data_IF_178803715748
#
_entry.id   IF_178803715748
#
_cell.length_a   1.000
_cell.length_b   1.000
_cell.length_c   1.000
_cell.angle_alpha   90.00
_cell.angle_beta   90.00
_cell.angle_gamma   90.00
#
_symmetry.space_group_name_H-M   'P 1'
#
loop_
_entity.id
_entity.type
_entity.pdbx_description
1 polymer ?
#
# COMPACT_ATOMS: atom_id res chain seq x y z
N UNK A 1 73.24 -33.73 -13.87
CA UNK A 1 72.67 -33.18 -12.70
C UNK A 1 71.33 -32.63 -13.13
N UNK A 2 70.31 -33.52 -13.25
CA UNK A 2 69.07 -32.53 -14.18
C UNK A 2 67.95 -31.97 -12.66
N UNK A 3 68.16 -30.97 -12.43
CA UNK A 3 67.15 -30.12 -11.76
C UNK A 3 65.68 -30.48 -12.12
N UNK A 4 65.23 -31.10 -11.61
CA UNK A 4 63.45 -31.43 -11.88
C UNK A 4 63.06 -30.33 -10.93
N UNK A 5 62.31 -28.94 -11.83
CA UNK A 5 61.44 -28.10 -11.04
C UNK A 5 59.99 -28.97 -11.06
N UNK A 6 59.41 -29.06 -9.60
CA UNK A 6 58.37 -29.65 -9.52
C UNK A 6 57.63 -28.21 -9.67
N UNK A 7 56.63 -28.24 -10.32
CA UNK A 7 55.43 -27.41 -10.57
C UNK A 7 54.23 -27.78 -9.40
N UNK A 8 54.05 -27.20 -8.34
CA UNK A 8 53.02 -27.12 -7.32
C UNK A 8 51.47 -26.73 -8.00
N UNK A 9 50.50 -27.47 -8.23
CA UNK A 9 49.57 -26.86 -8.73
C UNK A 9 49.02 -25.56 -7.99
N UNK A 10 48.83 -24.54 -8.63
CA UNK A 10 47.72 -23.62 -7.69
C UNK A 10 46.58 -23.56 -7.73
N UNK A 11 46.65 -23.86 -6.44
CA UNK A 11 44.85 -24.81 -5.95
C UNK A 11 44.39 -23.27 -5.47
N UNK A 12 43.54 -23.37 -6.73
CA UNK A 12 42.43 -22.08 -6.79
C UNK A 12 41.58 -22.34 -5.90
N UNK A 13 41.63 -22.37 -4.67
CA UNK A 13 41.18 -22.35 -3.22
C UNK A 13 39.92 -20.96 -3.44
N UNK A 14 38.95 -20.85 -4.20
CA UNK A 14 37.86 -19.99 -4.17
C UNK A 14 37.50 -19.93 -2.42
N UNK A 15 37.73 -18.59 -1.44
CA UNK A 15 37.13 -19.06 -0.13
C UNK A 15 36.23 -19.30 0.40
N UNK A 16 35.85 -20.62 0.12
CA UNK A 16 34.55 -21.11 0.80
C UNK A 16 33.54 -20.09 1.23
N UNK A 17 34.15 -19.46 2.00
CA UNK A 17 33.87 -17.64 2.82
C UNK A 17 32.92 -16.78 2.08
N UNK A 18 33.65 -16.54 0.73
CA UNK A 18 32.98 -15.82 -0.15
C UNK A 18 32.09 -16.17 -1.15
N UNK A 19 31.55 -17.41 -1.29
CA UNK A 19 30.23 -18.24 -1.67
C UNK A 19 29.17 -17.95 -1.13
N UNK A 20 29.66 -18.53 0.64
CA UNK A 20 28.87 -17.94 2.32
C UNK A 20 28.57 -17.16 1.63
N UNK A 21 29.10 -15.79 1.78
CA UNK A 21 28.45 -14.39 2.10
C UNK A 21 27.71 -14.08 1.13
N UNK A 22 28.17 -14.56 0.16
CA UNK A 22 27.44 -14.01 -1.40
C UNK A 22 25.83 -15.11 -1.28
N UNK A 23 25.69 -16.13 -0.98
CA UNK A 23 24.85 -16.86 -0.77
C UNK A 23 23.80 -16.31 0.76
N UNK A 24 24.51 -15.60 1.28
CA UNK A 24 23.64 -14.95 2.67
C UNK A 24 23.77 -13.71 1.96
N UNK A 25 23.96 -13.22 1.02
CA UNK A 25 23.63 -11.91 0.79
C UNK A 25 22.19 -11.77 -0.03
N UNK A 26 22.30 -12.90 -0.78
CA UNK A 26 20.78 -12.99 -1.56
C UNK A 26 19.82 -13.51 -0.82
N UNK A 27 20.56 -13.97 0.58
CA UNK A 27 19.10 -14.99 1.21
C UNK A 27 18.65 -13.55 1.78
N UNK A 28 19.62 -12.95 2.65
CA UNK A 28 19.06 -11.09 3.10
C UNK A 28 18.41 -10.37 2.39
N UNK A 29 18.37 -10.44 1.36
CA UNK A 29 17.54 -9.39 0.13
C UNK A 29 16.42 -10.30 0.20
N UNK A 30 16.26 -11.18 -0.47
CA UNK A 30 14.97 -12.51 -0.45
C UNK A 30 14.07 -12.17 0.69
N UNK A 31 14.98 -12.08 2.57
CA UNK A 31 14.24 -11.81 3.12
C UNK A 31 13.61 -10.59 3.38
N UNK A 32 13.72 -9.56 2.68
CA UNK A 32 13.21 -8.31 3.17
C UNK A 32 12.42 -7.69 2.38
N UNK A 33 11.97 -8.49 0.87
CA UNK A 33 10.80 -8.08 0.20
C UNK A 33 9.70 -8.58 0.67
N UNK A 34 8.91 -7.15 1.29
CA UNK A 34 7.72 -7.29 1.38
C UNK A 34 6.64 -7.68 -0.22
N UNK A 35 6.41 -9.00 0.13
CA UNK A 35 5.71 -9.38 -0.72
C UNK A 35 4.01 -8.76 -0.73
N UNK A 36 3.77 -7.69 -2.08
CA UNK A 36 2.23 -7.32 -1.71
C UNK A 36 1.47 -8.21 -2.33
N UNK A 37 0.42 -8.45 -2.07
CA UNK A 37 -1.05 -9.41 -2.20
C UNK A 37 -1.43 -8.95 -3.60
N UNK A 38 -1.74 -9.64 -4.50
CA UNK A 38 -2.93 -9.32 -5.64
C UNK A 38 -4.24 -8.89 -4.54
N UNK A 39 -4.72 -8.40 -5.79
CA UNK A 39 -6.48 -7.98 -5.06
C UNK A 39 -7.30 -9.51 -5.02
N UNK A 40 -7.57 -9.84 -3.82
CA UNK A 40 -7.90 -11.16 -3.39
C UNK A 40 -8.90 -10.43 -2.88
N UNK A 41 -10.32 -11.03 -2.62
CA UNK A 41 -11.44 -10.84 -1.77
C UNK A 41 -11.50 -11.55 -0.58
N UNK A 42 -10.72 -10.87 0.10
CA UNK A 42 -10.68 -11.23 1.19
C UNK A 42 -12.22 -10.95 2.26
N UNK A 43 -12.94 -10.56 1.42
CA UNK A 43 -14.60 -10.75 2.07
C UNK A 43 -15.13 -9.97 1.19
N UNK A 44 -16.30 -11.06 0.59
CA UNK A 44 -17.75 -10.94 0.55
C UNK A 44 -18.43 -11.82 1.33
N UNK A 45 -18.01 -11.30 2.84
CA UNK A 45 -19.35 -11.34 3.55
C UNK A 45 -20.27 -10.25 3.04
N UNK A 46 -21.57 -10.36 3.15
CA UNK A 46 -22.93 -9.51 2.36
C UNK A 46 -22.41 -8.14 2.68
N UNK A 47 -22.32 -7.47 0.90
CA UNK A 47 -21.79 -5.92 1.36
C UNK A 47 -22.74 -5.49 2.06
N UNK A 48 -22.07 -4.67 3.05
CA UNK A 48 -23.02 -2.86 3.94
C UNK A 48 -22.42 -2.03 3.49
N UNK A 49 -23.98 -1.39 4.28
CA UNK A 49 -23.37 0.21 4.26
C UNK A 49 -22.11 1.03 5.15
N UNK A 50 -21.35 1.60 4.45
CA UNK A 50 -19.90 2.20 5.04
C UNK A 50 -20.29 3.18 5.53
N UNK A 51 -20.13 3.00 7.25
CA UNK A 51 -20.16 4.09 8.21
C UNK A 51 -19.68 5.36 7.64
N UNK A 52 -20.01 6.52 7.94
CA UNK A 52 -20.48 7.84 7.74
C UNK A 52 -19.56 8.51 8.03
N UNK A 53 -18.53 9.26 7.89
CA UNK A 53 -17.78 10.29 8.45
C UNK A 53 -17.28 12.00 7.96
N UNK A 54 -17.10 12.31 8.67
CA UNK A 54 -16.30 13.86 8.19
C UNK A 54 -15.19 13.82 9.07
N UNK A 55 -14.20 14.09 8.51
CA UNK A 55 -12.38 14.61 8.55
C UNK A 55 -11.72 16.27 7.62
N UNK A 56 -10.96 16.56 8.63
CA UNK A 56 -10.44 17.80 8.27
C UNK A 56 -9.20 17.13 7.21
N UNK A 57 -9.32 17.65 5.68
CA UNK A 57 -8.25 17.62 5.03
C UNK A 57 -7.36 18.38 5.54
N UNK A 58 -5.75 17.36 4.72
CA UNK A 58 -4.74 18.24 5.03
C UNK A 58 -4.76 19.60 4.43
N UNK A 59 -4.71 19.82 3.16
CA UNK A 59 -4.77 21.01 2.49
C UNK A 59 -5.94 21.95 2.63
N UNK A 60 -7.22 21.41 4.21
CA UNK A 60 -8.14 22.23 4.58
C UNK A 60 -9.32 21.98 4.25
N UNK A 61 -10.47 22.38 5.43
CA UNK A 61 -11.94 22.22 4.97
C UNK A 61 -12.16 20.57 5.33
N UNK A 62 -13.91 20.37 5.58
CA UNK A 62 -13.95 19.42 5.91
C UNK A 62 -14.66 18.56 4.76
N UNK A 63 -13.88 16.82 4.73
CA UNK A 63 -14.58 16.36 3.68
C UNK A 63 -15.63 14.89 4.30
N UNK A 64 -16.68 15.04 3.76
CA UNK A 64 -17.98 13.70 4.11
C UNK A 64 -17.80 12.66 3.42
N UNK A 65 -17.86 11.54 3.54
CA UNK A 65 -18.22 10.42 2.98
C UNK A 65 -19.02 10.17 1.96
N UNK A 66 -20.47 10.90 2.43
CA UNK A 66 -21.23 11.44 2.02
C UNK A 66 -21.55 11.75 0.60
N UNK A 67 -20.69 12.81 0.62
CA UNK A 67 -20.32 14.02 -0.75
C UNK A 67 -19.82 12.98 -1.97
N UNK A 68 -19.29 11.79 -1.78
CA UNK A 68 -18.63 10.96 -2.96
C UNK A 68 -19.64 9.90 -3.17
N UNK A 69 -21.38 10.14 -2.58
CA UNK A 69 -22.11 9.08 -3.62
C UNK A 69 -22.28 8.64 -4.87
N UNK A 70 -22.43 7.64 -5.81
CA UNK A 70 -22.51 7.90 -6.91
C UNK A 70 -20.79 7.48 -7.59
N UNK A 71 -19.85 7.83 -6.74
CA UNK A 71 -18.43 7.41 -6.78
C UNK A 71 -18.46 5.75 -6.52
N UNK A 72 -17.22 5.26 -6.77
CA UNK A 72 -16.56 4.28 -6.13
C UNK A 72 -15.00 4.91 -5.10
N UNK A 73 -15.12 4.46 -4.28
CA UNK A 73 -14.62 5.24 -3.34
C UNK A 73 -13.42 4.02 -2.75
N UNK A 74 -12.34 4.84 -2.48
CA UNK A 74 -11.19 3.99 -2.09
C UNK A 74 -10.52 4.70 -0.75
N UNK A 75 -10.68 3.83 0.39
CA UNK A 75 -11.20 4.38 2.06
C UNK A 75 -9.70 3.57 2.42
N UNK A 76 -8.53 4.25 2.68
CA UNK A 76 -7.38 3.58 3.01
C UNK A 76 -6.57 4.31 4.75
N UNK A 77 -6.32 3.58 5.65
CA UNK A 77 -5.99 4.11 6.95
C UNK A 77 -4.75 3.69 6.56
N UNK A 78 -3.57 4.67 7.27
CA UNK A 78 -2.36 4.78 7.00
C UNK A 78 -1.44 5.62 8.15
N UNK A 79 -0.28 5.65 7.98
CA UNK A 79 0.78 6.36 8.64
C UNK A 79 2.10 6.41 8.33
N UNK A 80 2.90 7.89 8.66
CA UNK A 80 4.29 8.06 8.07
C UNK A 80 4.93 6.74 8.36
N UNK A 81 5.34 6.78 9.73
CA UNK A 81 5.32 5.67 10.91
C UNK A 81 5.36 4.31 10.59
N UNK A 82 4.94 3.59 9.35
CA UNK A 82 4.26 2.44 9.01
C UNK A 82 5.17 2.16 7.49
N UNK A 83 6.28 1.44 7.37
CA UNK A 83 6.86 0.81 6.83
C UNK A 83 6.67 0.07 5.62
N UNK A 84 4.69 -0.55 6.06
CA UNK A 84 4.04 -1.67 5.03
C UNK A 84 3.41 -0.61 4.35
N UNK A 85 3.02 0.34 4.95
CA UNK A 85 2.25 1.58 4.38
C UNK A 85 3.01 2.12 3.02
N UNK A 86 4.46 2.35 3.58
CA UNK A 86 5.36 3.10 2.91
C UNK A 86 5.69 2.14 1.19
N UNK A 87 5.51 0.99 1.30
CA UNK A 87 5.39 -0.25 0.26
C UNK A 87 4.32 -0.07 -0.97
N UNK A 88 3.12 0.22 -0.50
CA UNK A 88 2.27 0.02 -1.15
C UNK A 88 1.49 1.54 -1.76
N UNK A 89 2.34 2.62 -1.10
CA UNK A 89 1.87 4.02 -1.69
C UNK A 89 2.34 3.88 -2.94
N UNK A 90 3.17 3.82 -3.93
CA UNK A 90 3.67 4.05 -5.22
C UNK A 90 2.29 3.22 -6.49
N UNK A 91 2.01 2.46 -5.90
CA UNK A 91 0.82 1.34 -6.94
C UNK A 91 -0.44 1.77 -6.42
N UNK A 92 -0.85 2.71 -5.06
CA UNK A 92 -2.02 3.12 -4.98
C UNK A 92 -1.98 4.51 -5.64
N UNK A 93 -0.71 5.32 -5.95
CA UNK A 93 -0.69 6.82 -6.62
C UNK A 93 -1.10 6.09 -7.98
N UNK A 94 -0.43 5.16 -8.55
CA UNK A 94 -0.61 4.66 -10.26
C UNK A 94 -2.16 4.24 -10.47
N UNK A 95 -2.75 3.89 -9.22
CA UNK A 95 -4.52 3.41 -9.45
C UNK A 95 -5.34 5.05 -9.00
N UNK A 96 -5.06 5.73 -8.37
CA UNK A 96 -5.76 7.04 -8.37
C UNK A 96 -5.16 7.92 -9.44
N UNK A 97 -4.26 8.16 -10.23
CA UNK A 97 -4.29 9.00 -11.34
C UNK A 97 -5.03 8.49 -12.16
N UNK A 98 -4.80 7.18 -12.64
CA UNK A 98 -5.61 6.12 -14.01
C UNK A 98 -7.40 6.20 -13.81
N UNK A 99 -7.82 6.52 -12.70
CA UNK A 99 -9.52 6.53 -12.21
C UNK A 99 -9.66 7.66 -11.72
N UNK A 100 -9.25 8.66 -11.37
CA UNK A 100 -9.70 9.99 -10.38
C UNK A 100 -10.66 10.61 -11.81
N UNK A 101 -10.41 10.13 -12.72
CA UNK A 101 -11.08 11.35 -14.05
C UNK A 101 -12.18 10.29 -13.92
N UNK A 102 -13.05 9.46 -13.30
CA UNK A 102 -13.98 8.53 -13.92
C UNK A 102 -14.91 8.03 -13.06
N UNK A 103 -15.10 8.82 -12.15
CA UNK A 103 -15.71 8.49 -11.02
C UNK A 103 -15.36 7.65 -9.83
N UNK A 104 -14.08 7.47 -10.05
CA UNK A 104 -13.22 6.89 -8.52
C UNK A 104 -12.76 8.07 -7.84
N UNK A 105 -12.92 7.92 -6.32
CA UNK A 105 -12.24 8.88 -5.69
C UNK A 105 -11.18 8.34 -4.18
N UNK A 106 -10.26 8.62 -3.90
CA UNK A 106 -9.31 7.90 -2.80
C UNK A 106 -9.24 8.81 -1.66
N UNK A 107 -9.90 8.49 -0.50
CA UNK A 107 -9.87 9.14 0.62
C UNK A 107 -8.94 8.49 1.44
N UNK A 108 -7.42 8.69 1.67
CA UNK A 108 -6.70 8.24 2.20
C UNK A 108 -6.56 8.96 3.78
N UNK A 109 -6.36 7.85 4.80
CA UNK A 109 -7.12 8.64 6.42
C UNK A 109 -5.69 8.44 7.08
N UNK A 110 -4.52 9.77 7.52
CA UNK A 110 -3.94 9.31 8.17
C UNK A 110 -3.95 9.31 9.86
N UNK A 111 -3.37 8.16 10.30
CA UNK A 111 -3.31 8.13 11.98
C UNK A 111 -2.49 8.81 12.68
N UNK A 112 -1.63 9.50 11.88
CA UNK A 112 -0.32 10.39 12.75
C UNK A 112 -1.08 11.78 13.31
N UNK A 113 0.01 11.32 14.58
CA UNK A 113 -0.16 12.64 15.87
C UNK A 113 0.47 13.77 15.36
N UNK A 114 1.56 13.53 14.73
CA UNK A 114 2.59 14.67 14.15
C UNK A 114 2.17 14.75 12.43
N UNK A 115 1.40 15.37 12.59
CA UNK A 115 0.70 16.25 11.01
C UNK A 115 1.66 17.05 10.25
N UNK A 116 2.58 17.58 10.70
CA UNK A 116 3.89 18.12 10.55
C UNK A 116 4.53 17.22 9.40
N UNK A 117 4.60 15.90 9.73
CA UNK A 117 5.46 14.52 8.96
C UNK A 117 4.90 14.48 7.34
N UNK A 118 3.14 14.53 7.44
CA UNK A 118 2.71 13.59 6.47
C UNK A 118 2.53 14.67 5.11
N UNK A 119 2.71 16.03 5.22
CA UNK A 119 3.60 16.84 3.66
C UNK A 119 4.56 15.67 3.47
N UNK A 120 5.67 16.13 3.54
CA UNK A 120 7.15 15.71 3.57
C UNK A 120 6.89 14.23 3.40
N UNK A 121 6.34 13.39 3.37
CA UNK A 121 6.22 12.09 3.24
C UNK A 121 5.40 11.85 1.73
N UNK A 122 4.42 12.78 1.78
CA UNK A 122 3.81 12.80 0.27
C UNK A 122 4.45 13.33 -0.64
N UNK A 123 5.55 14.42 -0.39
CA UNK A 123 6.50 15.06 -1.39
C UNK A 123 7.66 13.86 -1.74
N UNK A 124 7.90 12.97 -0.69
CA UNK A 124 9.31 11.88 -0.91
C UNK A 124 8.37 10.91 -2.14
N UNK A 125 7.31 10.32 -1.81
CA UNK A 125 6.99 9.62 -3.18
C UNK A 125 5.82 9.94 -4.11
N UNK A 126 5.85 11.22 -4.24
CA UNK A 126 5.26 12.07 -5.64
C UNK A 126 3.59 11.73 -5.17
N UNK A 127 2.93 11.68 -4.24
CA UNK A 127 1.79 11.41 -3.64
C UNK A 127 0.87 12.78 -4.18
N UNK A 128 -0.54 12.55 -5.03
CA UNK A 128 -0.96 13.51 -5.46
C UNK A 128 -2.80 13.08 -4.57
N UNK A 129 -3.14 11.78 -4.27
CA UNK A 129 -4.32 11.46 -3.90
C UNK A 129 -4.57 12.53 -2.39
N UNK A 130 -5.99 12.66 -2.21
CA UNK A 130 -6.36 13.38 -0.95
C UNK A 130 -5.75 12.86 0.35
N UNK A 131 -5.81 13.52 1.29
CA UNK A 131 -5.42 13.37 2.74
C UNK A 131 -6.23 13.87 3.60
N UNK A 132 -7.00 12.67 4.33
CA UNK A 132 -8.17 13.10 5.79
C UNK A 132 -6.84 12.98 6.66
N UNK A 133 -7.22 13.58 7.85
CA UNK A 133 -6.58 13.44 9.43
C UNK A 133 -7.45 12.65 10.19
N UNK A 134 -7.08 11.81 11.14
CA UNK A 134 -7.68 11.29 11.99
C UNK A 134 -6.69 10.46 13.45
N UNK A 135 -5.97 12.26 13.84
CA UNK A 135 -4.79 11.53 14.31
C UNK A 135 -5.41 11.04 16.17
N UNK A 136 -6.61 10.76 16.49
CA UNK A 136 -6.65 9.90 17.46
C UNK A 136 -7.44 8.81 17.27
N UNK A 137 -7.50 8.50 15.87
CA UNK A 137 -7.96 6.85 15.29
C UNK A 137 -9.56 6.99 15.63
N UNK A 138 -10.38 8.00 16.01
CA UNK A 138 -11.59 7.49 16.16
C UNK A 138 -12.04 6.80 15.08
N UNK A 139 -11.84 7.45 13.91
CA UNK A 139 -12.40 6.66 12.42
C UNK A 139 -12.40 5.46 12.36
N UNK A 140 -10.68 5.45 12.27
CA UNK A 140 -9.93 4.13 11.90
C UNK A 140 -10.62 3.09 13.11
N UNK A 141 -10.56 3.41 14.38
CA UNK A 141 -10.64 2.55 15.20
C UNK A 141 -12.20 2.00 15.68
N UNK A 142 -12.42 3.22 16.00
CA UNK A 142 -14.00 2.90 16.92
C UNK A 142 -15.07 2.85 15.66
N UNK A 143 -14.94 3.67 14.05
CA UNK A 143 -16.22 3.28 13.24
C UNK A 143 -15.58 1.94 12.19
N UNK A 144 -14.68 2.54 11.88
CA UNK A 144 -13.67 0.90 10.74
C UNK A 144 -13.55 -0.10 11.49
N UNK A 145 -13.15 0.14 12.82
CA UNK A 145 -12.64 -1.15 13.76
C UNK A 145 -11.49 -1.65 13.02
N UNK A 146 -10.68 -0.97 12.34
CA UNK A 146 -9.11 -1.22 12.06
C UNK A 146 -8.55 -1.89 12.81
N UNK A 147 -7.76 -3.16 12.72
CA UNK A 147 -6.90 -3.43 13.60
C UNK A 147 -5.98 -3.12 13.28
N UNK A 148 -4.90 -2.09 12.37
CA UNK A 148 -3.34 -1.79 12.18
C UNK A 148 -3.90 -0.79 10.96
N UNK A 149 -2.47 -0.94 10.54
CA UNK A 149 -2.15 0.00 9.61
C UNK A 149 -1.29 -0.79 8.37
N UNK A 150 -1.56 -0.88 6.73
CA UNK A 150 -2.27 -0.10 6.36
C UNK A 150 -3.69 -0.96 6.08
N UNK A 151 -5.36 -0.70 6.30
CA UNK A 151 -6.22 -1.24 5.76
C UNK A 151 -6.79 -0.62 4.99
N UNK A 152 -7.29 -1.40 4.27
CA UNK A 152 -8.31 -0.68 2.88
C UNK A 152 -9.59 -1.01 2.50
N UNK A 153 -10.69 -0.20 2.36
CA UNK A 153 -12.07 -0.36 2.20
C UNK A 153 -12.67 -0.06 0.93
N UNK A 154 -13.20 -0.70 0.03
CA UNK A 154 -13.30 -0.36 -1.34
C UNK A 154 -15.02 0.00 -1.06
N UNK A 155 -15.59 0.94 -1.40
CA UNK A 155 -16.85 1.33 -1.34
C UNK A 155 -17.76 1.90 -2.71
N UNK A 156 -18.63 1.06 -2.98
CA UNK A 156 -19.53 0.83 -4.24
C UNK A 156 -20.53 2.40 -4.48
N UNK A 157 -20.55 2.45 -5.91
CA UNK A 157 -21.58 3.72 -5.67
C UNK A 157 -22.71 4.07 -4.68
N UNK A 158 -23.02 2.94 -4.75
CA UNK A 158 -24.90 2.73 -3.64
C UNK A 158 -24.11 3.37 -2.25
N UNK A 159 -22.67 3.03 -1.69
CA UNK A 159 -22.02 3.20 -0.21
C UNK A 159 -22.00 2.00 0.46
N UNK A 160 -21.90 1.01 -0.40
CA UNK A 160 -21.68 -0.09 0.19
C UNK A 160 -20.28 -0.72 0.28
N UNK A 161 -19.60 -0.99 1.41
CA UNK A 161 -18.40 -1.64 1.16
C UNK A 161 -18.96 -2.99 0.50
N UNK A 162 -17.76 -3.21 -0.69
CA UNK A 162 -17.66 -4.48 -1.04
C UNK A 162 -16.20 -5.01 -1.02
N UNK A 163 -15.37 -4.27 -0.67
CA UNK A 163 -13.85 -5.26 -0.01
C UNK A 163 -13.38 -4.66 0.88
N UNK A 164 -12.54 -5.61 1.64
CA UNK A 164 -11.58 -5.04 2.94
C UNK A 164 -10.29 -5.88 2.75
N UNK A 165 -9.70 -5.02 2.64
CA UNK A 165 -8.07 -5.38 2.24
C UNK A 165 -7.26 -5.50 4.14
N UNK A 166 -6.88 -6.27 4.29
CA UNK A 166 -6.24 -5.98 5.81
C UNK A 166 -3.97 -6.09 5.39
N UNK A 167 -3.70 -4.96 5.38
CA UNK A 167 -1.62 -5.24 5.00
C UNK A 167 -2.00 -4.76 4.13
N UNK A 168 -0.52 -4.32 3.50
CA UNK A 168 0.19 -3.87 2.45
C UNK A 168 -0.42 -4.83 0.84
N UNK A 169 -0.96 -3.84 -0.37
CA UNK A 169 -1.65 -4.74 -1.31
C UNK A 169 -0.52 -3.75 -2.75
N UNK A 170 -0.66 -4.71 -3.97
CA UNK A 170 0.04 -4.54 -4.92
C UNK A 170 -1.71 -3.68 -5.52
N UNK A 171 -1.86 -2.51 -5.50
CA UNK A 171 -3.02 -1.84 -6.13
C UNK A 171 -3.04 -1.60 -7.74
N UNK A 172 -1.69 -1.81 -8.11
CA UNK A 172 -1.70 -1.84 -9.55
C UNK A 172 -1.62 -2.69 -10.46
N UNK A 173 -1.68 -3.93 -9.96
CA UNK A 173 -1.51 -5.11 -10.83
C UNK A 173 -2.35 -5.25 -11.48
N UNK A 174 -2.35 -5.95 -12.44
CA UNK A 174 -3.30 -6.29 -13.61
C UNK A 174 -5.10 -6.43 -13.41
N UNK A 175 -4.81 -7.61 -12.09
CA UNK A 175 -6.20 -8.34 -12.05
C UNK A 175 -7.10 -7.01 -11.19
N UNK A 176 -6.42 -6.26 -10.19
CA UNK A 176 -6.58 -4.95 -9.59
C UNK A 176 -7.16 -4.07 -10.37
N UNK A 177 -6.16 -3.51 -11.28
CA UNK A 177 -6.87 -2.78 -12.11
C UNK A 177 -7.91 -3.06 -12.77
N UNK A 178 -8.37 -4.65 -13.41
CA UNK A 178 -9.00 -4.77 -14.09
C UNK A 178 -10.89 -4.72 -13.01
N UNK A 179 -10.36 -5.43 -11.68
CA UNK A 179 -11.33 -5.59 -11.45
C UNK A 179 -12.08 -4.51 -10.76
N UNK A 180 -11.13 -3.01 -10.70
CA UNK A 180 -11.45 -1.45 -10.66
C UNK A 180 -11.72 -0.71 -12.02
N UNK A 181 -11.09 -1.31 -12.76
CA UNK A 181 -11.96 -0.50 -14.06
C UNK A 181 -13.54 -1.52 -14.51
N UNK A 182 -14.05 -2.49 -14.09
CA UNK A 182 -15.35 -3.04 -13.87
C UNK A 182 -16.25 -2.23 -12.40
N UNK A 183 -15.66 -2.26 -11.95
CA UNK A 183 -16.12 -0.85 -11.01
C UNK A 183 -16.78 0.37 -11.27
N UNK A 184 -15.24 0.88 -11.67
CA UNK A 184 -15.51 2.55 -11.88
C UNK A 184 -16.16 2.88 -13.39
N UNK A 185 -15.76 2.13 -14.29
CA UNK A 185 -16.44 1.81 -15.59
C UNK A 185 -17.83 1.34 -16.33
N UNK A 186 -17.97 0.31 -15.32
CA UNK A 186 -19.15 0.04 -15.37
C UNK A 186 -19.48 -0.98 -16.61
N UNK A 187 -18.26 -1.91 -17.67
CA UNK A 187 -18.36 -2.48 -18.50
C UNK A 187 -18.65 -3.65 -18.33
#
# INVERSE_FOLDING_TARGET
MENVVQDKPISIYIPYTFLVAALLSVFVVSLNKVELKPFETEYPAEAFLSPQFELPSLVGGMVKLSDYRGKVVFINFWATWCGTCEVEMPSMEKLYRKYKDFGFEMLTISVDKDQSLIEPFMKKFNLTFPVLLDPESEIAKKIYKTTGVPETFIVNREGLIVHKAIGPRDWANEETLEAFSQMVLGS
#
